data_IF_887776222457
#
_entry.id   IF_887776222457
#
_cell.length_a   1.000
_cell.length_b   1.000
_cell.length_c   1.000
_cell.angle_alpha   90.00
_cell.angle_beta   90.00
_cell.angle_gamma   90.00
#
_symmetry.space_group_name_H-M   'P 1'
#
loop_
_entity.id
_entity.type
_entity.pdbx_description
1 polymer ?
#
# COMPACT_ATOMS: atom_id res chain seq x y z
N UNK A 1 -14.77 4.73 13.24
CA UNK A 1 -13.74 4.01 12.47
C UNK A 1 -13.18 4.84 11.31
N UNK A 2 -13.94 5.11 10.23
CA UNK A 2 -13.43 5.76 9.00
C UNK A 2 -14.16 7.06 8.65
N UNK A 3 -13.46 7.95 7.93
CA UNK A 3 -13.96 9.17 7.31
C UNK A 3 -13.22 9.32 5.97
N UNK A 4 -13.96 9.28 4.85
CA UNK A 4 -13.40 8.95 3.52
C UNK A 4 -12.23 9.86 3.08
N UNK A 5 -12.31 11.15 3.41
CA UNK A 5 -11.24 12.15 3.19
C UNK A 5 -9.85 11.69 3.68
N UNK A 6 -9.78 10.81 4.68
CA UNK A 6 -8.53 10.21 5.16
C UNK A 6 -8.04 9.07 4.26
N UNK A 7 -8.91 8.19 3.78
CA UNK A 7 -8.51 7.11 2.84
C UNK A 7 -7.96 7.70 1.53
N UNK A 8 -8.62 8.73 1.01
CA UNK A 8 -8.20 9.48 -0.17
C UNK A 8 -6.83 10.18 -0.01
N UNK A 9 -6.34 10.37 1.23
CA UNK A 9 -5.04 10.98 1.52
C UNK A 9 -3.98 10.01 2.06
N UNK A 10 -4.37 8.85 2.60
CA UNK A 10 -3.47 7.83 3.20
C UNK A 10 -2.58 7.17 2.14
N UNK A 11 -3.06 7.05 0.91
CA UNK A 11 -2.25 6.64 -0.24
C UNK A 11 -1.81 7.88 -1.02
N UNK A 12 -0.57 7.92 -1.51
CA UNK A 12 0.06 9.06 -2.21
C UNK A 12 0.59 8.74 -3.61
N UNK A 13 1.00 7.51 -3.87
CA UNK A 13 1.33 7.00 -5.21
C UNK A 13 1.44 5.45 -5.20
N UNK A 14 1.33 4.78 -6.35
CA UNK A 14 2.01 3.50 -6.59
C UNK A 14 3.52 3.71 -6.64
N UNK A 15 4.30 2.64 -6.48
CA UNK A 15 5.75 2.69 -6.53
C UNK A 15 6.34 1.54 -7.35
N UNK A 16 7.13 1.91 -8.36
CA UNK A 16 7.81 1.03 -9.30
C UNK A 16 9.32 1.04 -9.04
N UNK A 17 9.90 -0.14 -8.78
CA UNK A 17 11.29 -0.32 -8.30
C UNK A 17 11.84 -1.76 -8.39
N UNK A 18 11.64 -2.45 -9.53
CA UNK A 18 12.04 -3.85 -9.87
C UNK A 18 11.63 -4.96 -8.88
N UNK A 19 12.05 -4.90 -7.61
CA UNK A 19 11.48 -5.70 -6.53
C UNK A 19 9.97 -5.45 -6.38
N UNK A 20 9.46 -4.28 -6.79
CA UNK A 20 8.02 -4.03 -6.87
C UNK A 20 7.33 -4.88 -7.96
N UNK A 21 8.02 -5.14 -9.06
CA UNK A 21 7.57 -6.04 -10.13
C UNK A 21 7.60 -7.49 -9.63
N UNK A 22 8.72 -7.94 -9.07
CA UNK A 22 8.88 -9.29 -8.47
C UNK A 22 7.98 -9.51 -7.24
N UNK A 23 7.53 -8.46 -6.55
CA UNK A 23 6.52 -8.57 -5.48
C UNK A 23 5.16 -9.03 -6.02
N UNK A 24 4.81 -8.59 -7.24
CA UNK A 24 3.56 -8.94 -7.89
C UNK A 24 3.65 -10.33 -8.53
N UNK A 25 4.53 -10.52 -9.52
CA UNK A 25 4.55 -11.74 -10.34
C UNK A 25 4.96 -13.02 -9.60
N UNK A 26 5.57 -12.90 -8.41
CA UNK A 26 5.99 -14.03 -7.58
C UNK A 26 5.14 -14.22 -6.31
N UNK A 27 4.64 -13.13 -5.74
CA UNK A 27 4.25 -13.05 -4.32
C UNK A 27 2.98 -12.22 -4.05
N UNK A 28 2.09 -12.09 -5.05
CA UNK A 28 0.76 -11.42 -4.98
C UNK A 28 0.72 -10.11 -4.16
N UNK A 29 1.77 -9.29 -4.24
CA UNK A 29 1.98 -8.13 -3.35
C UNK A 29 2.30 -6.88 -4.15
N UNK A 30 1.60 -5.79 -3.82
CA UNK A 30 1.74 -4.47 -4.46
C UNK A 30 2.50 -3.51 -3.54
N UNK A 31 3.25 -2.57 -4.13
CA UNK A 31 4.15 -1.67 -3.39
C UNK A 31 3.73 -0.21 -3.57
N UNK A 32 3.38 0.45 -2.47
CA UNK A 32 2.79 1.78 -2.46
C UNK A 32 3.63 2.83 -1.71
N UNK A 33 3.43 4.07 -2.12
CA UNK A 33 3.77 5.32 -1.44
C UNK A 33 2.56 5.77 -0.63
N UNK A 34 2.68 5.75 0.69
CA UNK A 34 1.60 6.11 1.64
C UNK A 34 1.96 7.38 2.42
N UNK A 35 1.02 7.88 3.22
CA UNK A 35 1.20 9.05 4.06
C UNK A 35 2.37 8.90 5.07
N UNK A 36 2.96 10.03 5.47
CA UNK A 36 4.15 10.07 6.34
C UNK A 36 3.87 9.64 7.79
N UNK A 37 2.61 9.74 8.20
CA UNK A 37 2.06 8.98 9.32
C UNK A 37 1.53 7.62 8.81
N UNK A 38 0.30 7.57 8.28
CA UNK A 38 -0.53 6.38 8.08
C UNK A 38 -0.55 5.42 9.31
N UNK A 39 -1.14 4.25 9.11
CA UNK A 39 -0.89 3.03 9.90
C UNK A 39 -1.38 1.83 9.08
N UNK A 40 -0.91 0.59 9.35
CA UNK A 40 -1.21 -0.57 8.48
C UNK A 40 -2.70 -0.83 8.35
N UNK A 41 -3.45 -0.56 9.41
CA UNK A 41 -4.90 -0.71 9.43
C UNK A 41 -5.62 0.25 8.44
N UNK A 42 -5.18 1.51 8.38
CA UNK A 42 -5.68 2.50 7.41
C UNK A 42 -5.24 2.19 5.98
N UNK A 43 -3.99 1.73 5.79
CA UNK A 43 -3.46 1.37 4.47
C UNK A 43 -4.29 0.23 3.85
N UNK A 44 -4.59 -0.82 4.64
CA UNK A 44 -5.51 -1.89 4.24
C UNK A 44 -6.91 -1.33 3.93
N UNK A 45 -7.46 -0.46 4.78
CA UNK A 45 -8.79 0.11 4.55
C UNK A 45 -8.86 0.95 3.27
N UNK A 46 -7.81 1.71 2.94
CA UNK A 46 -7.73 2.47 1.71
C UNK A 46 -7.70 1.55 0.47
N UNK A 47 -6.81 0.54 0.44
CA UNK A 47 -6.70 -0.35 -0.73
C UNK A 47 -7.98 -1.18 -0.94
N UNK A 48 -8.52 -1.79 0.12
CA UNK A 48 -9.72 -2.64 0.01
C UNK A 48 -10.99 -1.88 -0.45
N UNK A 49 -11.01 -0.55 -0.41
CA UNK A 49 -12.13 0.26 -0.91
C UNK A 49 -11.87 0.94 -2.24
N UNK A 50 -10.70 1.52 -2.43
CA UNK A 50 -10.37 2.24 -3.67
C UNK A 50 -10.15 1.26 -4.83
N UNK A 51 -9.51 0.12 -4.56
CA UNK A 51 -9.11 -0.89 -5.55
C UNK A 51 -9.99 -2.15 -5.52
N UNK A 52 -10.99 -2.21 -4.64
CA UNK A 52 -12.01 -3.28 -4.54
C UNK A 52 -11.48 -4.71 -4.31
N UNK A 53 -10.23 -4.88 -3.89
CA UNK A 53 -9.58 -6.20 -3.65
C UNK A 53 -9.53 -6.56 -2.17
N UNK A 54 -9.54 -7.84 -1.83
CA UNK A 54 -9.21 -8.29 -0.46
C UNK A 54 -7.69 -8.21 -0.22
N UNK A 55 -7.32 -7.85 1.01
CA UNK A 55 -5.95 -7.71 1.50
C UNK A 55 -5.68 -8.71 2.61
N UNK A 56 -4.54 -9.35 2.54
CA UNK A 56 -4.08 -10.35 3.50
C UNK A 56 -3.29 -9.72 4.66
N UNK A 57 -2.23 -8.98 4.35
CA UNK A 57 -1.37 -8.28 5.34
C UNK A 57 -0.69 -7.06 4.71
N UNK A 58 -0.36 -6.05 5.53
CA UNK A 58 0.44 -4.89 5.12
C UNK A 58 1.71 -4.75 5.96
N UNK A 59 2.87 -4.72 5.33
CA UNK A 59 4.16 -4.43 5.99
C UNK A 59 4.70 -3.08 5.50
N UNK A 60 5.35 -2.30 6.36
CA UNK A 60 5.84 -0.95 6.03
C UNK A 60 7.33 -0.78 6.36
N UNK A 61 7.99 0.16 5.68
CA UNK A 61 9.35 0.65 5.98
C UNK A 61 9.60 2.04 5.36
N UNK A 62 10.78 2.64 5.56
CA UNK A 62 11.08 4.02 5.15
C UNK A 62 12.44 4.15 4.45
N UNK A 63 12.52 5.06 3.47
CA UNK A 63 13.71 5.32 2.63
C UNK A 63 14.90 5.99 3.36
N UNK A 64 14.70 6.55 4.56
CA UNK A 64 15.70 7.32 5.33
C UNK A 64 16.31 8.48 4.53
N UNK A 65 15.44 9.31 3.94
CA UNK A 65 15.76 10.51 3.13
C UNK A 65 15.12 11.73 3.81
N UNK A 66 15.46 12.97 3.43
CA UNK A 66 14.97 14.20 4.12
C UNK A 66 13.45 14.24 4.32
N UNK A 67 12.70 13.76 3.34
CA UNK A 67 11.24 13.75 3.35
C UNK A 67 10.64 12.49 3.98
N UNK A 68 11.50 11.57 4.43
CA UNK A 68 11.26 10.36 5.21
C UNK A 68 10.06 9.55 4.72
N UNK A 69 10.20 9.08 3.47
CA UNK A 69 9.10 8.48 2.73
C UNK A 69 8.76 7.03 3.15
N UNK A 70 7.49 6.81 3.53
CA UNK A 70 6.86 5.52 3.94
C UNK A 70 6.41 4.65 2.76
N UNK A 71 7.10 3.53 2.54
CA UNK A 71 6.71 2.43 1.64
C UNK A 71 5.78 1.46 2.36
N UNK A 72 4.81 0.92 1.63
CA UNK A 72 3.94 -0.17 2.08
C UNK A 72 3.93 -1.33 1.08
N UNK A 73 4.13 -2.55 1.58
CA UNK A 73 3.94 -3.82 0.89
C UNK A 73 2.57 -4.36 1.27
N UNK A 74 1.56 -4.17 0.42
CA UNK A 74 0.20 -4.67 0.62
C UNK A 74 0.07 -6.00 -0.11
N UNK A 75 -0.08 -7.09 0.63
CA UNK A 75 -0.27 -8.43 0.06
C UNK A 75 -1.77 -8.67 -0.17
N UNK A 76 -2.12 -9.08 -1.39
CA UNK A 76 -3.48 -9.42 -1.81
C UNK A 76 -3.75 -10.91 -1.52
N UNK A 77 -4.93 -11.40 -1.90
CA UNK A 77 -5.34 -12.79 -1.66
C UNK A 77 -4.89 -13.75 -2.77
N UNK A 78 -5.49 -13.68 -3.95
CA UNK A 78 -5.33 -14.67 -5.03
C UNK A 78 -5.40 -14.09 -6.44
N UNK A 79 -6.43 -13.29 -6.68
CA UNK A 79 -6.67 -12.53 -7.88
C UNK A 79 -6.75 -11.05 -7.57
N UNK A 80 -6.45 -10.24 -8.57
CA UNK A 80 -6.30 -8.80 -8.45
C UNK A 80 -6.78 -8.11 -9.75
N UNK A 81 -7.10 -6.82 -9.67
CA UNK A 81 -7.33 -6.00 -10.85
C UNK A 81 -6.00 -5.40 -11.35
N UNK A 82 -5.40 -4.47 -10.58
CA UNK A 82 -4.11 -3.83 -10.86
C UNK A 82 -3.25 -3.67 -9.57
#
# INVERSE_FOLDING_TARGET
>A
MIREERLLKVLRAPHVSEKASTAMEKSNTIVLKVAKDATKAEIKAAVQKLFEVEVEVVNTLVVKRRSDWKKAYVTLKEGQNL
#
